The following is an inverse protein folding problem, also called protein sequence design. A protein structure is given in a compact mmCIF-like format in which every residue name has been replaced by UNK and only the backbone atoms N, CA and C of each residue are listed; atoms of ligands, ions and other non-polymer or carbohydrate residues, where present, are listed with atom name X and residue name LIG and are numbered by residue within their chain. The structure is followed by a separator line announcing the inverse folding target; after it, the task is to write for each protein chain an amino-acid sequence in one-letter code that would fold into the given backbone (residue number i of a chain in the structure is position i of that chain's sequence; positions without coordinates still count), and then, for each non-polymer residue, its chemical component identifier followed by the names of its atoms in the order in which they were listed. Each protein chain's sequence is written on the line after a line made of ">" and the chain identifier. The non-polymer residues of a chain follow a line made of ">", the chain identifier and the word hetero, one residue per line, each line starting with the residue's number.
data_IF_275443046659
#
_entry.id   IF_275443046659
#
_cell.length_a   1.000
_cell.length_b   1.000
_cell.length_c   1.000
_cell.angle_alpha   90.00
_cell.angle_beta   90.00
_cell.angle_gamma   90.00
#
_symmetry.space_group_name_H-M   'P 1'
#
loop_
_entity.id
_entity.type
_entity.pdbx_description
1 polymer ?
#
# COMPACT_ATOMS: atom_id res chain seq x y z
N UNK A 1 -17.29 4.13 -5.26
CA UNK A 1 -15.92 4.91 -5.54
C UNK A 1 -15.56 5.96 -4.78
N UNK A 2 -14.47 5.95 -3.52
CA UNK A 2 -14.56 6.75 -2.85
C UNK A 2 -12.69 6.56 -3.09
N UNK A 3 -11.94 8.38 -2.89
CA UNK A 3 -10.67 8.18 -2.81
C UNK A 3 -10.40 8.84 -0.76
N UNK A 4 -9.57 7.80 -0.54
CA UNK A 4 -8.99 8.21 0.66
C UNK A 4 -7.80 7.77 1.40
N UNK A 5 -7.41 8.36 2.37
CA UNK A 5 -5.93 8.21 2.70
C UNK A 5 -5.97 6.86 3.45
N UNK A 6 -4.69 6.48 3.04
CA UNK A 6 -4.60 5.16 4.01
C UNK A 6 -4.30 5.28 5.23
N UNK A 7 -5.19 4.22 6.10
CA UNK A 7 -4.16 4.00 7.54
C UNK A 7 -3.95 2.75 8.11
N UNK A 8 -3.83 2.90 9.00
CA UNK A 8 -2.67 1.33 9.67
C UNK A 8 -2.99 0.16 9.13
N UNK A 9 -4.49 0.27 9.40
CA UNK A 9 -4.94 -1.28 9.03
C UNK A 9 -5.06 -1.70 7.77
N UNK A 10 -4.88 -0.24 7.04
CA UNK A 10 -4.26 -1.12 5.48
C UNK A 10 -3.47 -1.11 5.15
N UNK A 11 -2.61 -1.57 6.00
CA UNK A 11 -0.82 -1.84 5.12
C UNK A 11 -0.69 -3.22 4.66
N UNK A 12 -1.41 -4.81 5.14
CA UNK A 12 -1.42 -5.40 4.48
C UNK A 12 -2.31 -5.46 3.10
N UNK A 13 -2.99 -5.10 2.71
CA UNK A 13 -3.96 -4.54 1.54
C UNK A 13 -2.85 -3.53 0.59
N UNK A 14 -2.12 -2.58 1.00
CA UNK A 14 -1.29 -1.73 0.30
C UNK A 14 -0.27 -2.87 -0.36
N UNK A 15 0.30 -4.05 0.48
CA UNK A 15 1.45 -4.49 -0.12
C UNK A 15 1.13 -5.54 -0.55
N UNK A 16 -0.34 -6.22 -1.03
CA UNK A 16 -0.65 -6.97 -1.79
C UNK A 16 -0.91 -5.96 -3.08
N UNK A 17 -1.37 -4.79 -3.01
CA UNK A 17 -1.45 -3.54 -4.30
C UNK A 17 -0.23 -3.89 -5.04
N UNK A 18 1.10 -3.57 -4.31
CA UNK A 18 2.22 -3.29 -4.66
C UNK A 18 2.79 -4.72 -5.14
N UNK A 19 2.27 -5.47 -4.94
CA UNK A 19 3.18 -6.96 -5.21
C UNK A 19 2.30 -7.52 -7.01
N UNK A 20 0.61 -7.54 -6.81
CA UNK A 20 -0.08 -7.33 -7.63
C UNK A 20 0.84 -5.96 -8.92
N UNK A 21 0.80 -5.00 -8.67
CA UNK A 21 1.53 -3.99 -9.51
C UNK A 21 3.31 -5.06 -10.14
N UNK A 22 3.66 -5.31 -8.91
CA UNK A 22 4.69 -6.14 -10.02
C UNK A 22 5.00 -7.39 -10.54
N UNK A 23 4.09 -7.85 -9.96
CA UNK A 23 3.48 -8.88 -11.60
C UNK A 23 3.20 -8.59 -12.47
N UNK A 24 2.12 -7.26 -12.57
CA UNK A 24 1.86 -6.58 -13.92
C UNK A 24 3.48 -6.16 -14.50
N UNK A 25 3.98 -6.08 -13.91
CA UNK A 25 5.13 -4.94 -14.44
C UNK A 25 6.22 -6.21 -14.85
N UNK A 26 6.34 -7.40 -14.57
CA UNK A 26 6.77 -8.51 -14.48
C UNK A 26 8.70 -8.36 -13.88
N UNK A 27 8.00 -7.86 -12.59
CA UNK A 27 9.33 -7.67 -11.09
C UNK A 27 8.92 -8.13 -10.14
N UNK A 28 8.64 -9.21 -10.18
CA UNK A 28 8.03 -9.43 -8.72
C UNK A 28 8.69 -9.66 -7.65
N UNK A 29 10.29 -9.88 -7.89
CA UNK A 29 11.13 -10.69 -7.21
C UNK A 29 11.86 -8.91 -6.91
N UNK A 30 11.34 -7.81 -7.50
CA UNK A 30 12.01 -6.14 -6.91
C UNK A 30 11.06 -6.14 -5.89
N UNK A 31 9.92 -6.76 -5.51
CA UNK A 31 9.47 -6.39 -3.94
C UNK A 31 10.12 -7.15 -2.64
N UNK A 32 11.08 -6.12 -2.35
CA UNK A 32 11.61 -6.70 -0.96
C UNK A 32 10.99 -6.25 0.21
N UNK A 33 9.91 -5.00 0.07
CA UNK A 33 9.30 -4.16 0.96
C UNK A 33 8.70 -5.28 1.80
N UNK A 34 8.36 -5.30 3.02
CA UNK A 34 7.66 -6.13 4.04
C UNK A 34 6.58 -5.11 4.62
N UNK A 35 5.63 -5.49 5.55
CA UNK A 35 4.29 -4.85 6.09
C UNK A 35 5.35 -3.77 6.84
N UNK A 36 6.20 -4.25 7.83
CA UNK A 36 6.80 -3.39 9.08
C UNK A 36 7.56 -2.43 7.84
N UNK A 37 8.46 -2.11 7.28
CA UNK A 37 9.21 -1.43 6.48
C UNK A 37 7.89 -0.17 5.94
N UNK A 38 6.30 -0.80 5.48
CA UNK A 38 5.40 -0.28 4.98
C UNK A 38 4.98 0.76 6.68
N UNK A 39 4.78 0.10 7.36
CA UNK A 39 4.57 0.92 8.70
C UNK A 39 5.49 1.82 9.48
N UNK A 40 6.43 1.48 9.28
CA UNK A 40 7.61 2.56 9.91
C UNK A 40 7.84 4.00 8.63
N UNK A 41 7.15 3.69 7.70
CA UNK A 41 7.54 4.61 6.70
C UNK A 41 6.23 6.04 6.19
N UNK A 42 5.43 4.72 5.61
CA UNK A 42 3.96 5.74 5.71
C UNK A 42 2.98 6.36 7.17
N UNK A 43 3.34 5.96 8.24
CA UNK A 43 2.73 6.20 9.65
C UNK A 43 4.15 6.72 10.38
N UNK A 44 5.24 7.19 10.22
CA UNK A 44 6.10 7.42 11.04
C UNK A 44 5.54 8.72 11.55
N UNK A 45 6.41 9.38 12.56
CA UNK A 45 5.72 10.26 13.47
C UNK A 45 6.10 11.48 12.53
N UNK A 46 6.87 11.90 11.59
CA UNK A 46 7.05 12.51 10.11
C UNK A 46 7.04 12.10 8.77
N UNK A 47 6.08 11.19 8.49
CA UNK A 47 6.20 10.76 7.49
C UNK A 47 6.37 11.74 6.13
N UNK A 48 7.39 11.19 4.89
CA UNK A 48 8.01 11.95 3.99
C UNK A 48 6.93 11.49 2.43
N UNK A 49 6.49 10.21 2.96
CA UNK A 49 5.73 9.18 1.78
C UNK A 49 4.10 9.02 2.39
N UNK A 50 3.02 9.09 1.32
CA UNK A 50 1.82 8.86 1.82
C UNK A 50 1.65 7.99 0.28
N UNK A 51 0.22 7.29 1.08
CA UNK A 51 -1.20 6.37 0.21
C UNK A 51 -2.30 6.90 0.09
N UNK A 52 -2.82 6.92 -0.80
CA UNK A 52 -3.92 7.27 -1.13
C UNK A 52 -4.49 5.57 -1.57
N UNK A 53 -5.68 5.52 -1.60
CA UNK A 53 -6.83 4.19 -1.73
C UNK A 53 -7.96 4.70 -2.49
N UNK A 54 -8.84 3.73 -3.28
CA UNK A 54 -9.78 3.96 -4.16
C UNK A 54 -10.20 2.81 -2.93
N UNK A 55 -11.88 2.96 -2.74
CA UNK A 55 -12.12 2.36 -2.48
C UNK A 55 -13.93 2.27 -2.92
N UNK A 56 -14.50 1.01 -3.36
CA UNK A 56 -15.63 0.43 -3.93
C UNK A 56 -15.95 -0.68 -3.98
N UNK A 57 -17.72 -0.42 -3.83
CA UNK A 57 -18.37 -1.08 -3.02
C UNK A 57 -18.08 -1.92 -1.68
N UNK A 58 -17.43 -1.29 -1.49
CA UNK A 58 -16.41 -1.25 0.65
C UNK A 58 -15.08 -2.42 0.60
N UNK A 59 -14.79 -2.72 -0.64
CA UNK A 59 -13.44 -3.21 -1.27
C UNK A 59 -12.07 -2.01 -1.65
N UNK A 60 -11.32 -2.12 -1.56
CA UNK A 60 -10.18 -1.33 -1.80
C UNK A 60 -9.44 -1.94 -3.46
N UNK A 61 -9.16 -1.17 -4.32
CA UNK A 61 -9.99 -1.33 -5.40
C UNK A 61 -7.81 -1.05 -6.44
#
# INVERSE_FOLDING_TARGET
>A
MRIRRANIADVTTVLALIQELAEYEKAPSEVVAKESDLNSTLFAADPRVFCDLVEVDDEIV
#
